data_IF_075840667164
#
_entry.id   IF_075840667164
#
_cell.length_a   1.000
_cell.length_b   1.000
_cell.length_c   1.000
_cell.angle_alpha   90.00
_cell.angle_beta   90.00
_cell.angle_gamma   90.00
#
_symmetry.space_group_name_H-M   'P 1'
#
loop_
_entity.id
_entity.type
_entity.pdbx_description
1 polymer ?
#
# COMPACT_ATOMS: atom_id res chain seq x y z
N UNK A 1 16.38 90.88 44.60
CA UNK A 1 16.73 89.70 45.51
C UNK A 1 16.56 88.29 44.67
N UNK A 2 18.01 88.09 43.93
CA UNK A 2 17.01 86.60 42.96
C UNK A 2 17.37 85.15 44.62
N UNK A 3 16.48 84.80 44.45
CA UNK A 3 16.24 83.59 45.09
C UNK A 3 16.92 82.20 44.70
N UNK A 4 17.96 81.64 45.25
CA UNK A 4 18.90 80.61 44.47
C UNK A 4 18.07 79.62 44.76
N UNK A 5 18.23 78.69 43.54
CA UNK A 5 17.14 77.15 43.92
C UNK A 5 17.85 76.58 44.51
N UNK A 6 16.61 75.65 45.18
CA UNK A 6 17.11 74.83 46.29
C UNK A 6 17.37 73.44 45.73
N UNK A 7 18.56 73.20 46.04
CA UNK A 7 19.68 71.78 45.68
C UNK A 7 18.73 70.57 46.09
N UNK A 8 17.57 69.89 45.18
CA UNK A 8 17.15 69.09 45.40
C UNK A 8 18.32 67.69 45.71
N UNK A 9 17.86 67.04 46.84
CA UNK A 9 18.59 66.11 47.71
C UNK A 9 18.71 64.62 46.72
N UNK A 10 19.55 64.60 46.36
CA UNK A 10 19.87 62.79 45.56
C UNK A 10 19.18 61.91 46.29
N UNK A 11 18.30 61.30 45.86
CA UNK A 11 18.10 60.12 46.75
C UNK A 11 18.53 58.99 47.53
N UNK A 12 18.57 58.33 48.84
CA UNK A 12 19.23 57.37 49.23
C UNK A 12 19.21 56.10 48.28
N UNK A 13 20.61 55.27 48.80
CA UNK A 13 20.41 53.55 48.63
C UNK A 13 19.34 52.78 48.81
N UNK A 14 18.91 53.12 49.83
CA UNK A 14 17.48 52.34 49.85
C UNK A 14 16.26 52.80 49.17
N UNK A 15 16.30 53.85 48.89
CA UNK A 15 15.10 54.37 47.93
C UNK A 15 14.98 54.21 46.40
N UNK A 16 16.85 54.09 45.76
CA UNK A 16 17.21 53.36 44.75
C UNK A 16 16.90 51.99 44.67
N UNK A 17 17.01 50.93 46.20
CA UNK A 17 16.68 49.71 45.63
C UNK A 17 15.44 49.56 45.60
N UNK A 18 14.72 50.26 46.28
CA UNK A 18 13.28 50.29 46.02
C UNK A 18 12.34 50.71 45.09
N UNK A 19 12.84 51.39 44.13
CA UNK A 19 12.53 51.83 42.83
C UNK A 19 12.96 50.87 42.05
N UNK A 20 14.24 50.20 41.90
CA UNK A 20 14.61 48.75 41.11
C UNK A 20 13.32 47.69 41.14
N UNK A 21 13.37 47.27 42.82
CA UNK A 21 12.21 46.26 43.27
C UNK A 21 11.22 46.68 42.44
N UNK A 22 10.56 47.40 42.49
CA UNK A 22 9.29 48.34 41.94
C UNK A 22 8.85 48.34 40.42
N UNK A 23 10.07 48.51 39.72
CA UNK A 23 10.23 48.44 38.15
C UNK A 23 10.32 47.20 38.05
N UNK A 24 10.91 46.11 38.68
CA UNK A 24 10.88 44.66 38.22
C UNK A 24 9.41 43.68 39.22
N UNK A 25 8.75 44.23 39.25
CA UNK A 25 7.63 43.76 39.94
C UNK A 25 6.48 44.73 38.70
N UNK A 26 6.55 45.47 38.48
CA UNK A 26 5.86 45.50 37.36
C UNK A 26 6.01 44.98 35.95
N UNK A 27 7.42 45.05 35.66
CA UNK A 27 7.60 44.43 34.74
C UNK A 27 7.24 42.70 34.71
N UNK A 28 7.50 42.08 35.39
CA UNK A 28 7.00 40.84 35.81
C UNK A 28 5.58 40.54 36.17
N UNK A 29 4.68 41.81 36.55
CA UNK A 29 3.16 41.49 36.45
C UNK A 29 3.01 41.41 34.65
N UNK A 30 3.31 42.60 34.26
CA UNK A 30 3.27 42.97 32.63
C UNK A 30 3.80 41.31 32.19
N UNK A 31 4.18 40.55 32.47
CA UNK A 31 4.63 39.24 31.84
C UNK A 31 3.67 38.73 32.07
N UNK A 32 3.63 38.13 33.07
CA UNK A 32 2.35 37.29 34.30
C UNK A 32 1.21 37.63 33.04
N UNK A 33 0.54 38.67 33.05
CA UNK A 33 -0.74 38.96 32.33
C UNK A 33 -0.50 38.65 30.80
N UNK A 34 0.59 38.51 30.08
CA UNK A 34 1.02 38.15 28.59
C UNK A 34 0.95 36.73 29.21
N UNK A 35 1.45 35.89 29.69
CA UNK A 35 1.07 34.74 29.63
C UNK A 35 0.15 34.06 30.11
N UNK A 36 -0.58 34.25 30.97
CA UNK A 36 -2.28 34.37 31.30
C UNK A 36 -3.23 34.56 30.43
N UNK A 37 -2.85 35.56 29.12
CA UNK A 37 -3.45 35.44 27.68
C UNK A 37 -3.19 34.87 26.82
N UNK A 38 -2.04 34.13 27.00
CA UNK A 38 -1.05 33.32 26.24
C UNK A 38 -1.85 31.77 26.51
N UNK A 39 -1.88 31.51 27.55
CA UNK A 39 -2.43 30.21 28.43
C UNK A 39 -4.11 30.10 28.17
N UNK A 40 -4.41 31.53 28.03
CA UNK A 40 -5.89 31.15 27.43
C UNK A 40 -6.33 30.77 26.14
N UNK A 41 -5.35 31.32 25.38
CA UNK A 41 -5.88 31.16 24.01
C UNK A 41 -5.12 29.48 23.41
N UNK A 42 -4.39 29.39 24.17
CA UNK A 42 -4.01 27.33 23.82
C UNK A 42 -5.11 27.13 24.65
N UNK A 43 -5.49 26.96 25.44
CA UNK A 43 -6.73 26.27 26.08
C UNK A 43 -7.57 26.24 25.09
N UNK A 44 -8.13 27.19 24.64
CA UNK A 44 -9.11 27.14 23.16
C UNK A 44 -8.75 26.66 22.19
N UNK A 45 -7.25 26.93 21.57
CA UNK A 45 -6.84 26.32 20.82
C UNK A 45 -6.93 24.67 20.95
N UNK A 46 -6.78 23.87 22.48
CA UNK A 46 -6.67 22.49 22.72
C UNK A 46 -8.19 21.70 22.49
N UNK A 47 -9.14 22.87 23.10
CA UNK A 47 -10.54 22.44 22.84
C UNK A 47 -10.64 22.21 21.27
N UNK A 48 -10.36 22.86 20.41
CA UNK A 48 -11.50 23.00 19.07
C UNK A 48 -10.28 22.28 18.72
N UNK A 49 -8.74 21.51 18.94
CA UNK A 49 -8.26 20.19 18.43
C UNK A 49 -8.86 18.90 18.92
N UNK A 50 -8.77 18.91 19.97
CA UNK A 50 -9.77 18.43 20.63
C UNK A 50 -10.96 17.78 19.80
N UNK A 51 -12.20 18.70 19.69
CA UNK A 51 -13.47 18.56 19.16
C UNK A 51 -12.79 17.95 17.67
N UNK A 52 -12.03 18.36 16.67
CA UNK A 52 -11.32 18.16 15.28
C UNK A 52 -11.06 16.77 15.34
N UNK A 53 -10.36 16.36 16.55
CA UNK A 53 -9.30 15.07 16.25
C UNK A 53 -10.86 14.17 17.09
N UNK A 54 -11.31 14.65 17.37
CA UNK A 54 -12.50 13.34 17.72
C UNK A 54 -13.81 13.28 16.52
N UNK A 55 -14.23 14.34 16.19
CA UNK A 55 -14.55 14.27 14.56
C UNK A 55 -13.69 13.30 13.53
N UNK A 56 -12.74 13.37 13.53
CA UNK A 56 -11.91 12.92 12.37
C UNK A 56 -11.75 11.22 13.26
N UNK A 57 -11.20 10.55 14.57
CA UNK A 57 -11.95 9.47 15.06
C UNK A 57 -12.87 8.67 14.39
N UNK A 58 -13.97 9.15 14.83
CA UNK A 58 -15.56 8.81 14.37
C UNK A 58 -15.29 8.76 13.03
N UNK A 59 -14.95 9.98 12.01
CA UNK A 59 -15.05 9.24 10.16
C UNK A 59 -14.37 8.21 10.46
N UNK A 60 -13.04 8.06 10.51
CA UNK A 60 -12.02 7.01 10.42
C UNK A 60 -12.94 5.65 11.04
N UNK A 61 -13.41 5.61 11.93
CA UNK A 61 -13.67 4.26 12.39
C UNK A 61 -15.24 3.91 11.72
N UNK A 62 -15.88 4.76 11.04
CA UNK A 62 -16.82 4.61 9.78
C UNK A 62 -16.45 4.10 8.73
N UNK A 63 -14.98 4.73 8.27
CA UNK A 63 -14.49 3.98 6.99
C UNK A 63 -13.93 2.52 7.41
N UNK A 64 -13.21 2.56 8.68
CA UNK A 64 -12.82 1.39 8.94
C UNK A 64 -14.06 0.22 8.81
N UNK A 65 -15.08 0.74 9.45
CA UNK A 65 -16.23 -0.42 9.08
C UNK A 65 -16.42 -0.82 8.14
N UNK A 66 -17.07 0.11 7.56
CA UNK A 66 -17.15 -0.03 5.94
C UNK A 66 -16.47 -0.92 5.03
N UNK A 67 -14.93 -0.55 5.31
CA UNK A 67 -13.70 -1.71 4.82
C UNK A 67 -13.94 -3.16 5.64
N UNK A 68 -14.16 -3.17 6.47
CA UNK A 68 -14.23 -4.39 7.04
C UNK A 68 -15.44 -5.27 6.57
N UNK A 69 -16.49 -4.48 6.37
CA UNK A 69 -17.57 -4.97 5.69
C UNK A 69 -17.77 -5.76 4.50
N UNK A 70 -16.52 -4.81 3.82
CA UNK A 70 -16.79 -4.93 2.53
C UNK A 70 -15.67 -6.26 2.22
N UNK A 71 -14.72 -6.38 2.67
CA UNK A 71 -13.86 -7.47 2.83
C UNK A 71 -13.95 -8.52 3.48
N UNK A 72 -15.23 -8.35 4.53
CA UNK A 72 -15.87 -9.98 4.96
C UNK A 72 -16.77 -9.87 3.95
N UNK A 73 -17.58 -9.23 2.82
CA UNK A 73 -18.67 -9.77 2.04
C UNK A 73 -17.68 -10.45 0.60
N UNK A 74 -16.43 -9.78 0.31
CA UNK A 74 -15.83 -9.99 -0.90
C UNK A 74 -15.25 -12.11 -0.45
N UNK A 75 -14.53 -11.74 0.83
CA UNK A 75 -14.30 -13.18 1.41
C UNK A 75 -15.27 -14.18 1.28
N UNK A 76 -16.54 -13.67 1.88
CA UNK A 76 -17.54 -15.04 1.60
C UNK A 76 -17.91 -14.85 0.33
N UNK A 77 -18.16 -14.37 -0.77
CA UNK A 77 -18.31 -14.25 -2.24
C UNK A 77 -17.09 -15.08 -2.81
N UNK A 78 -16.33 -14.98 -2.17
CA UNK A 78 -14.94 -16.14 -2.57
C UNK A 78 -14.88 -17.15 -2.28
N UNK A 79 -15.50 -17.43 -0.92
CA UNK A 79 -15.15 -18.64 -0.78
C UNK A 79 -16.48 -19.95 -1.21
N UNK A 80 -18.16 -19.26 -1.38
CA UNK A 80 -18.79 -19.47 -2.15
C UNK A 80 -18.30 -20.11 -3.48
N UNK A 81 -17.83 -18.80 -4.44
CA UNK A 81 -17.47 -18.98 -5.55
C UNK A 81 -16.55 -20.35 -5.51
N UNK A 82 -15.75 -20.51 -5.03
CA UNK A 82 -14.93 -21.64 -5.10
C UNK A 82 -14.96 -23.06 -4.49
N UNK A 83 -16.42 -22.87 -3.47
CA UNK A 83 -17.10 -24.15 -2.94
C UNK A 83 -17.72 -24.12 -4.61
N UNK A 84 -18.87 -23.96 -4.89
CA UNK A 84 -19.08 -23.85 -6.70
C UNK A 84 -18.33 -24.36 -7.20
N UNK A 85 -17.49 -23.71 -7.38
CA UNK A 85 -16.13 -24.03 -8.77
C UNK A 85 -15.67 -25.94 -8.13
N UNK A 86 -15.37 -25.91 -6.97
CA UNK A 86 -14.84 -27.45 -6.74
C UNK A 86 -16.37 -28.24 -6.74
N UNK A 87 -17.54 -28.18 -6.17
CA UNK A 87 -18.70 -28.89 -6.63
C UNK A 87 -18.91 -28.66 -8.13
N UNK A 88 -18.43 -28.28 -9.20
CA UNK A 88 -18.97 -28.42 -10.49
C UNK A 88 -17.47 -29.30 -11.19
N UNK A 89 -16.23 -28.58 -10.39
CA UNK A 89 -15.37 -30.17 -10.75
C UNK A 89 -15.75 -31.34 -10.52
N UNK A 90 -16.82 -31.41 -9.37
CA UNK A 90 -16.63 -33.08 -8.94
C UNK A 90 -17.78 -33.45 -9.57
N UNK A 91 -18.47 -32.34 -10.27
CA UNK A 91 -19.69 -33.21 -10.87
C UNK A 91 -19.78 -33.19 -12.20
N UNK A 92 -18.70 -32.70 -13.17
CA UNK A 92 -18.20 -33.11 -14.35
C UNK A 92 -18.16 -34.46 -14.49
N UNK A 93 -18.06 -35.08 -15.49
CA UNK A 93 -17.85 -36.35 -15.34
C UNK A 93 -16.31 -36.35 -15.98
N UNK A 94 -15.45 -37.58 -15.31
CA UNK A 94 -13.82 -37.46 -15.64
C UNK A 94 -13.76 -37.50 -16.80
N UNK A 95 -13.57 -36.87 -18.23
CA UNK A 95 -13.28 -36.91 -19.19
C UNK A 95 -11.51 -38.11 -19.32
N UNK A 96 -11.99 -39.33 -19.64
CA UNK A 96 -10.72 -40.39 -19.36
C UNK A 96 -9.66 -39.58 -20.10
N UNK A 97 -8.32 -39.61 -20.15
CA UNK A 97 -7.39 -38.66 -21.00
C UNK A 97 -7.68 -39.74 -22.08
N UNK A 98 -7.91 -38.53 -23.13
CA UNK A 98 -7.57 -39.64 -24.40
C UNK A 98 -6.41 -40.08 -24.77
N UNK A 99 -6.45 -41.37 -24.41
CA UNK A 99 -5.17 -42.23 -24.44
C UNK A 99 -4.56 -41.56 -25.87
N UNK A 100 -3.86 -40.69 -26.42
CA UNK A 100 -2.87 -40.10 -27.68
C UNK A 100 -2.41 -41.59 -28.23
N UNK A 101 -3.94 -42.66 -28.29
CA UNK A 101 -3.61 -44.01 -29.23
C UNK A 101 -3.00 -43.71 -30.76
N UNK A 102 -3.86 -42.37 -30.97
CA UNK A 102 -3.40 -41.80 -32.43
C UNK A 102 -2.41 -40.99 -32.41
N UNK A 103 -1.06 -40.21 -31.48
CA UNK A 103 -0.38 -39.37 -31.48
C UNK A 103 1.11 -40.38 -32.93
N UNK A 104 0.75 -39.72 -34.11
CA UNK A 104 1.81 -40.24 -34.85
C UNK A 104 3.03 -40.58 -34.26
N UNK A 105 3.52 -42.48 -34.60
CA UNK A 105 4.39 -42.84 -34.00
C UNK A 105 5.62 -41.99 -34.64
N UNK A 106 6.87 -41.89 -33.82
CA UNK A 106 8.16 -40.94 -34.26
C UNK A 106 8.39 -42.30 -35.29
N UNK A 107 9.20 -42.03 -36.15
CA UNK A 107 10.39 -42.54 -37.12
C UNK A 107 11.13 -43.39 -36.52
N UNK A 108 11.48 -44.87 -36.71
CA UNK A 108 12.10 -45.51 -35.64
C UNK A 108 13.11 -45.76 -36.99
N UNK A 109 14.82 -46.34 -36.81
CA UNK A 109 15.27 -46.84 -37.59
C UNK A 109 14.66 -48.37 -38.09
N UNK A 110 14.42 -48.89 -37.69
CA UNK A 110 13.55 -50.22 -37.46
C UNK A 110 12.37 -50.11 -38.90
N UNK A 111 11.92 -49.02 -39.16
CA UNK A 111 11.05 -48.82 -40.43
C UNK A 111 11.46 -49.07 -42.02
N UNK A 112 10.09 -50.35 -42.36
CA UNK A 112 10.77 -50.05 -43.88
C UNK A 112 10.74 -48.40 -45.03
N UNK A 113 11.06 -48.64 -45.81
CA UNK A 113 11.10 -47.62 -46.77
C UNK A 113 9.77 -47.29 -47.06
N UNK A 114 9.13 -47.79 -47.33
CA UNK A 114 7.73 -47.85 -47.88
C UNK A 114 6.85 -46.72 -46.50
N UNK A 115 7.22 -47.72 -45.04
CA UNK A 115 6.60 -46.35 -43.70
C UNK A 115 7.07 -45.18 -43.55
N UNK A 116 8.28 -45.30 -43.76
CA UNK A 116 8.96 -43.94 -43.93
C UNK A 116 8.75 -42.47 -45.18
N UNK A 117 8.47 -43.10 -46.23
CA UNK A 117 7.92 -42.84 -47.69
C UNK A 117 6.31 -42.30 -47.35
N UNK A 118 5.52 -43.30 -46.22
CA UNK A 118 4.34 -42.40 -45.89
C UNK A 118 4.36 -41.56 -45.12
N UNK A 119 5.26 -41.62 -43.54
CA UNK A 119 5.59 -40.40 -42.98
C UNK A 119 6.17 -39.05 -43.73
N UNK A 120 6.95 -39.40 -44.44
CA UNK A 120 8.19 -38.71 -45.15
C UNK A 120 6.81 -37.87 -46.31
N UNK A 121 5.91 -38.34 -46.53
CA UNK A 121 4.24 -37.38 -47.45
C UNK A 121 3.35 -36.97 -46.36
N UNK A 122 3.25 -37.36 -44.98
CA UNK A 122 2.71 -37.05 -44.47
C UNK A 122 3.42 -35.67 -43.89
N UNK A 123 4.36 -35.58 -43.74
CA UNK A 123 4.70 -34.24 -43.34
C UNK A 123 5.48 -33.51 -44.08
N UNK A 124 5.30 -33.79 -45.81
CA UNK A 124 5.26 -32.85 -46.71
C UNK A 124 6.40 -32.83 -47.57
N UNK A 125 7.75 -33.58 -46.91
CA UNK A 125 8.72 -33.68 -47.40
C UNK A 125 8.94 -33.86 -48.71
N UNK A 126 9.21 -33.08 -50.13
CA UNK A 126 9.07 -32.76 -51.33
C UNK A 126 10.86 -33.82 -51.73
N UNK A 127 10.38 -34.55 -53.06
CA UNK A 127 11.16 -35.72 -53.42
C UNK A 127 11.38 -36.92 -52.35
N UNK A 128 10.20 -36.96 -51.47
CA UNK A 128 10.67 -38.58 -50.68
C UNK A 128 10.43 -39.79 -51.50
N UNK A 129 10.17 -39.59 -52.61
CA UNK A 129 10.05 -40.89 -53.19
C UNK A 129 11.51 -41.52 -54.13
N UNK A 130 12.68 -40.47 -54.25
CA UNK A 130 13.56 -40.42 -54.61
C UNK A 130 14.37 -40.99 -53.76
N UNK A 131 14.40 -40.68 -52.35
CA UNK A 131 15.37 -40.97 -51.03
C UNK A 131 15.30 -42.37 -51.14
N UNK A 132 16.70 -42.69 -50.69
CA UNK A 132 17.13 -44.07 -49.63
C UNK A 132 16.82 -43.81 -48.22
N UNK A 133 16.64 -44.96 -47.92
CA UNK A 133 15.97 -45.70 -46.63
C UNK A 133 17.01 -44.03 -45.39
N UNK A 134 18.48 -44.10 -45.30
CA UNK A 134 19.42 -43.44 -44.60
C UNK A 134 18.71 -41.85 -44.92
N UNK A 135 18.40 -41.23 -45.88
CA UNK A 135 18.18 -40.11 -46.28
C UNK A 135 16.71 -39.92 -45.73
N UNK A 136 15.46 -40.79 -46.27
CA UNK A 136 14.09 -40.68 -45.47
C UNK A 136 14.49 -40.59 -44.10
N UNK A 137 15.16 -41.44 -42.96
CA UNK A 137 15.43 -41.21 -41.69
C UNK A 137 16.35 -39.60 -41.16
N UNK A 138 17.07 -39.20 -41.94
CA UNK A 138 17.69 -38.51 -41.46
C UNK A 138 16.80 -36.79 -41.87
N UNK A 139 15.54 -36.86 -42.73
CA UNK A 139 14.61 -36.24 -42.79
C UNK A 139 13.61 -35.72 -41.59
N UNK A 140 13.04 -37.13 -41.06
CA UNK A 140 12.12 -37.38 -40.71
C UNK A 140 12.62 -37.69 -39.03
N UNK A 141 13.50 -37.45 -38.75
CA UNK A 141 14.05 -37.56 -36.95
C UNK A 141 14.82 -35.97 -37.17
#
# INVERSE_FOLDING_TARGET
MAAKPGKKARPGKTEKKLAAATATIEELTAELTTLRARVKTLEVESETWKKRAEKQRSRVQKVRAKAEQAIAEANAKRKKAKARARQVIADHPRAEPLALRDAPKAPEPTWTVAQLREAARDQGIPGYSRMRKDQLLAQLI
#
